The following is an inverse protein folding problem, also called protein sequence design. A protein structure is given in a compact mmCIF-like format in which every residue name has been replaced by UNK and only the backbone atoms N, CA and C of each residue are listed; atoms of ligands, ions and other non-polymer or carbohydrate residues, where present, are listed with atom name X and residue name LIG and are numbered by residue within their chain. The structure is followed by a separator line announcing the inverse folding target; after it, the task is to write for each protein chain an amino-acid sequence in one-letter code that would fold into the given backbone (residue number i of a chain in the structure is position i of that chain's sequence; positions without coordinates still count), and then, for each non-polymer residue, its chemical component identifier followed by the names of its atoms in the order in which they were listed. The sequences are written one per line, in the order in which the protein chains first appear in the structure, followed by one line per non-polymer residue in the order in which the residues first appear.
data_IF_129591897818
#
_entry.id   IF_129591897818
#
_cell.length_a   1.000
_cell.length_b   1.000
_cell.length_c   1.000
_cell.angle_alpha   90.00
_cell.angle_beta   90.00
_cell.angle_gamma   90.00
#
_symmetry.space_group_name_H-M   'P 1'
#
loop_
_entity.id
_entity.type
_entity.pdbx_description
1 polymer ?
#
# COMPACT_ATOMS: atom_id res chain seq x y z
N UNK A 1 21.84 -34.14 14.54
CA UNK A 1 21.17 -33.06 15.52
C UNK A 1 21.76 -31.66 15.91
N UNK A 2 22.57 -31.35 15.29
CA UNK A 2 23.33 -29.81 15.27
C UNK A 2 22.75 -28.87 14.14
N UNK A 3 22.58 -29.24 12.74
CA UNK A 3 21.89 -28.88 11.74
C UNK A 3 20.61 -28.71 11.72
N UNK A 4 19.81 -29.74 12.51
CA UNK A 4 18.27 -29.57 12.54
C UNK A 4 17.94 -28.32 13.68
N UNK A 5 18.64 -28.25 14.29
CA UNK A 5 18.78 -26.77 15.72
C UNK A 5 19.16 -25.56 14.73
N UNK A 6 20.09 -25.62 13.70
CA UNK A 6 20.67 -24.01 13.24
C UNK A 6 19.25 -23.95 12.31
N UNK A 7 18.84 -25.20 10.89
CA UNK A 7 17.92 -24.85 10.59
C UNK A 7 16.62 -24.00 10.68
N UNK A 8 16.25 -24.69 12.19
CA UNK A 8 14.93 -24.20 12.86
C UNK A 8 15.13 -22.46 13.14
N UNK A 9 16.24 -22.29 13.96
CA UNK A 9 16.63 -21.15 14.18
C UNK A 9 16.53 -19.89 13.21
N UNK A 10 17.16 -20.63 12.21
CA UNK A 10 17.15 -19.64 10.78
C UNK A 10 15.84 -19.47 10.66
N UNK A 11 14.92 -20.59 10.71
CA UNK A 11 13.62 -20.61 10.50
C UNK A 11 12.56 -19.47 10.92
N UNK A 12 13.07 -20.14 12.46
CA UNK A 12 12.23 -18.29 13.44
C UNK A 12 12.80 -17.43 13.03
N UNK A 13 13.91 -16.93 12.79
CA UNK A 13 14.32 -15.76 12.47
C UNK A 13 13.85 -14.77 10.90
N UNK A 14 13.56 -16.01 9.99
CA UNK A 14 13.26 -15.58 8.99
C UNK A 14 11.51 -15.23 9.24
N UNK A 15 10.77 -16.14 9.63
CA UNK A 15 9.42 -15.79 10.18
C UNK A 15 9.52 -14.66 10.89
N UNK A 16 10.12 -14.28 11.87
CA UNK A 16 10.03 -12.67 12.65
C UNK A 16 10.37 -11.53 11.34
N UNK A 17 11.71 -11.76 10.91
CA UNK A 17 11.75 -10.93 9.49
C UNK A 17 10.03 -10.94 8.53
N UNK A 18 9.22 -11.55 8.10
CA UNK A 18 8.61 -11.41 7.29
C UNK A 18 7.81 -11.10 7.42
N UNK A 19 6.87 -11.35 9.44
CA UNK A 19 5.76 -10.66 10.22
C UNK A 19 6.49 -9.39 9.83
N UNK A 20 7.22 -8.84 10.59
CA UNK A 20 7.87 -7.77 10.14
C UNK A 20 7.63 -5.99 9.00
N UNK A 21 7.99 -6.81 8.10
CA UNK A 21 7.05 -6.68 7.20
C UNK A 21 6.41 -6.92 6.39
N UNK A 22 5.51 -7.72 6.76
CA UNK A 22 3.87 -7.94 6.49
C UNK A 22 2.76 -6.67 7.39
N UNK A 23 3.43 -5.86 8.87
CA UNK A 23 3.07 -5.07 9.27
C UNK A 23 3.56 -3.62 8.69
N UNK A 24 4.77 -3.60 8.59
CA UNK A 24 4.97 -2.57 7.38
C UNK A 24 4.03 -1.98 6.26
N UNK A 25 4.22 -3.31 5.85
CA UNK A 25 2.99 -3.22 4.22
C UNK A 25 1.75 -2.95 4.96
N UNK A 26 1.42 -3.13 5.50
CA UNK A 26 -0.19 -3.05 6.08
C UNK A 26 -0.26 -1.13 6.48
N UNK A 27 0.80 -0.91 7.68
CA UNK A 27 0.79 0.45 7.72
C UNK A 27 0.56 1.14 6.66
N UNK A 28 1.71 1.01 5.74
CA UNK A 28 2.26 2.21 4.60
C UNK A 28 0.50 1.56 3.45
N UNK A 29 0.07 0.67 3.57
CA UNK A 29 -1.41 0.75 2.40
C UNK A 29 -2.24 1.24 3.08
N UNK A 30 -2.22 0.88 4.67
CA UNK A 30 -3.39 2.19 5.30
C UNK A 30 -3.24 3.68 5.25
N UNK A 31 -1.77 4.02 4.98
CA UNK A 31 -1.46 5.60 4.97
C UNK A 31 -2.08 5.92 3.54
N UNK A 32 -1.62 4.85 2.27
CA UNK A 32 -1.69 5.21 1.08
C UNK A 32 -2.94 5.19 0.67
N UNK A 33 -3.89 4.74 1.46
CA UNK A 33 -5.52 4.28 0.90
C UNK A 33 -6.21 5.84 1.79
N UNK A 34 -5.86 6.01 3.12
CA UNK A 34 -6.34 7.04 3.53
C UNK A 34 -6.12 8.57 3.05
N UNK A 35 -4.81 8.67 2.47
CA UNK A 35 -4.57 9.49 1.27
C UNK A 35 -4.87 9.51 -0.04
N UNK A 36 -5.22 8.13 -0.46
CA UNK A 36 -5.99 7.99 -1.61
C UNK A 36 -7.52 8.82 -2.08
N UNK A 37 -8.33 8.34 -0.77
CA UNK A 37 -9.56 8.90 -0.30
C UNK A 37 -9.68 10.15 -0.35
N UNK A 38 -8.59 10.82 1.03
CA UNK A 38 -8.81 12.22 0.75
C UNK A 38 -8.53 13.09 -0.71
N UNK A 39 -7.72 12.64 -1.63
CA UNK A 39 -7.57 12.86 -2.64
C UNK A 39 -8.55 13.09 -3.66
N UNK A 40 -9.27 11.55 -3.69
CA UNK A 40 -10.36 11.37 -4.49
C UNK A 40 -11.86 12.03 -4.27
N UNK A 41 -11.73 12.18 -2.44
CA UNK A 41 -12.92 13.65 -2.47
C UNK A 41 -12.54 14.78 -2.56
N UNK A 42 -12.07 15.14 -2.84
CA UNK A 42 -10.92 16.38 -2.96
C UNK A 42 -11.47 17.46 -4.66
N UNK A 43 -10.94 15.76 -5.47
CA UNK A 43 -11.13 16.00 -6.62
C UNK A 43 -12.31 15.70 -7.82
N UNK A 44 -12.86 14.57 -7.04
CA UNK A 44 -14.61 13.88 -7.32
C UNK A 44 -15.43 15.33 -7.95
N UNK A 45 -15.84 16.10 -6.99
CA UNK A 45 -16.66 17.91 -6.98
C UNK A 45 -16.07 18.29 -8.41
N UNK A 46 -14.89 18.34 -8.38
CA UNK A 46 -14.03 19.01 -9.46
C UNK A 46 -14.02 18.61 -10.62
N UNK A 47 -14.06 16.99 -10.96
CA UNK A 47 -14.47 16.38 -12.11
C UNK A 47 -15.75 16.29 -12.06
N UNK A 48 -16.26 16.12 -11.50
CA UNK A 48 -18.54 16.25 -12.04
C UNK A 48 -18.55 18.02 -12.45
N UNK A 49 -18.05 18.72 -11.82
CA UNK A 49 -18.22 20.34 -12.38
C UNK A 49 -18.08 20.46 -13.69
N UNK A 50 -16.74 19.36 -14.28
CA UNK A 50 -15.76 19.91 -15.20
C UNK A 50 -16.53 19.12 -16.59
N UNK A 51 -16.80 18.01 -15.98
CA UNK A 51 -18.18 16.89 -16.95
C UNK A 51 -19.10 17.62 -17.37
N UNK A 52 -20.00 18.26 -16.42
CA UNK A 52 -21.04 19.22 -16.25
C UNK A 52 -21.05 20.47 -17.49
N UNK A 53 -19.65 20.93 -17.11
CA UNK A 53 -19.43 22.05 -18.20
C UNK A 53 -18.83 21.85 -19.61
N UNK A 54 -18.20 20.48 -19.96
CA UNK A 54 -17.98 19.95 -20.94
C UNK A 54 -19.32 19.86 -21.61
N UNK A 55 -20.29 18.98 -20.92
CA UNK A 55 -21.58 18.56 -21.59
C UNK A 55 -21.92 19.91 -22.14
N UNK A 56 -22.64 21.03 -20.84
CA UNK A 56 -23.07 22.19 -21.59
C UNK A 56 -22.59 22.84 -22.82
N UNK A 57 -21.35 23.08 -22.63
CA UNK A 57 -20.75 23.70 -23.83
C UNK A 57 -20.41 23.02 -25.39
N UNK A 58 -20.31 21.80 -25.17
CA UNK A 58 -19.90 20.96 -26.30
C UNK A 58 -18.50 20.20 -26.46
N UNK A 59 -18.11 19.15 -26.53
CA UNK A 59 -16.74 18.93 -26.67
C UNK A 59 -15.65 20.03 -27.66
N UNK A 60 -16.43 20.15 -28.71
CA UNK A 60 -15.78 21.20 -29.72
C UNK A 60 -15.16 22.78 -29.35
N UNK A 61 -16.48 23.30 -28.30
CA UNK A 61 -16.17 24.60 -27.84
C UNK A 61 -15.00 24.14 -26.41
N UNK A 62 -15.32 23.12 -26.01
CA UNK A 62 -14.16 22.82 -24.73
C UNK A 62 -13.04 22.36 -24.84
N UNK A 63 -12.49 21.81 -26.48
CA UNK A 63 -11.32 21.79 -26.76
C UNK A 63 -10.58 23.14 -27.77
N UNK A 64 -11.40 24.13 -27.80
CA UNK A 64 -10.84 25.47 -28.45
C UNK A 64 -10.74 26.68 -27.47
N UNK A 65 -11.49 26.46 -26.17
CA UNK A 65 -11.53 27.89 -25.32
C UNK A 65 -9.57 28.63 -25.12
N UNK A 66 -10.14 29.69 -25.60
CA UNK A 66 -8.68 30.56 -25.89
C UNK A 66 -8.27 31.27 -23.94
N UNK A 67 -9.06 30.86 -23.27
CA UNK A 67 -8.77 31.30 -21.92
C UNK A 67 -8.78 30.35 -20.78
N UNK A 68 -8.39 29.20 -20.89
CA UNK A 68 -8.13 28.37 -19.94
C UNK A 68 -7.90 29.47 -18.42
N UNK A 69 -8.43 29.07 -17.00
CA UNK A 69 -8.01 29.54 -15.67
C UNK A 69 -6.87 28.55 -15.46
N UNK A 70 -5.73 29.53 -15.31
CA UNK A 70 -4.15 28.21 -15.18
C UNK A 70 -4.41 27.45 -13.74
N UNK A 71 -4.44 28.70 -13.02
CA UNK A 71 -3.69 28.55 -11.15
C UNK A 71 -4.99 27.13 -10.51
N UNK A 72 -5.98 26.76 -11.40
CA UNK A 72 -6.45 26.12 -10.61
C UNK A 72 -6.61 24.65 -11.38
N UNK A 73 -6.13 24.71 -12.30
CA UNK A 73 -6.12 23.67 -13.09
C UNK A 73 -4.35 22.78 -13.21
N UNK A 74 -3.29 24.21 -12.68
CA UNK A 74 -2.03 23.48 -12.17
C UNK A 74 -2.04 22.74 -11.36
N UNK A 75 -3.01 23.09 -10.02
CA UNK A 75 -3.26 22.53 -8.95
C UNK A 75 -3.86 21.08 -8.68
N UNK A 76 -4.66 21.26 -9.50
CA UNK A 76 -5.83 19.87 -9.65
C UNK A 76 -4.78 18.84 -10.40
N UNK A 77 -3.69 19.52 -11.63
CA UNK A 77 -3.17 18.44 -12.51
C UNK A 77 -1.80 17.25 -11.61
N UNK A 78 -1.35 18.66 -10.24
CA UNK A 78 -0.63 18.13 -9.23
C UNK A 78 -1.34 16.98 -8.17
N UNK A 79 -2.63 17.45 -7.77
CA UNK A 79 -3.26 16.45 -7.33
C UNK A 79 -3.63 15.00 -8.06
N UNK A 80 -4.44 15.35 -9.37
CA UNK A 80 -4.42 14.16 -10.33
C UNK A 80 -3.15 13.23 -10.00
N UNK A 81 -1.76 13.88 -10.56
CA UNK A 81 -0.63 12.96 -10.76
C UNK A 81 -0.10 12.58 -9.04
N UNK A 82 -0.71 12.88 -8.06
CA UNK A 82 -0.59 12.27 -6.60
C UNK A 82 -1.28 11.39 -6.34
N UNK A 83 -2.38 11.69 -6.89
CA UNK A 83 -3.53 10.27 -7.14
C UNK A 83 -3.18 9.16 -7.42
N UNK A 84 -2.59 9.86 -8.90
CA UNK A 84 -2.21 8.34 -9.77
C UNK A 84 -0.60 8.05 -9.21
N UNK A 85 -0.02 8.08 -8.63
CA UNK A 85 1.39 7.77 -7.97
C UNK A 85 1.29 6.99 -6.89
N UNK A 86 0.29 7.32 -5.93
CA UNK A 86 -0.65 6.88 -4.83
C UNK A 86 -1.44 5.29 -5.27
N UNK A 87 -1.46 5.39 -6.28
CA UNK A 87 -2.84 3.84 -6.83
C UNK A 87 -1.66 3.31 -7.03
N UNK A 88 -0.54 3.66 -7.90
CA UNK A 88 0.53 2.60 -8.58
C UNK A 88 1.12 2.00 -7.24
N UNK A 89 1.27 3.19 -6.18
CA UNK A 89 1.76 2.65 -4.87
C UNK A 89 1.26 1.11 -3.94
N UNK A 90 -0.22 1.73 -3.59
CA UNK A 90 -1.08 0.83 -3.79
C UNK A 90 -0.86 -1.06 -4.14
N UNK A 91 -0.88 -0.78 -5.56
CA UNK A 91 -0.91 -1.55 -6.93
C UNK A 91 0.49 -2.78 -6.20
N UNK A 92 1.24 -1.70 -6.04
CA UNK A 92 3.03 -2.12 -5.75
C UNK A 92 3.28 -3.14 -4.46
N UNK A 93 2.32 -2.15 -3.28
CA UNK A 93 2.01 -2.96 -2.07
C UNK A 93 1.07 -4.30 -1.94
N UNK A 94 0.55 -4.19 -2.91
CA UNK A 94 -0.79 -5.54 -2.87
C UNK A 94 -0.19 -6.49 -3.75
N UNK A 95 0.95 -6.26 -4.38
CA UNK A 95 2.16 -7.13 -4.94
C UNK A 95 2.93 -7.91 -4.24
N UNK A 96 3.31 -7.62 -3.13
CA UNK A 96 3.61 -7.97 -2.09
C UNK A 96 3.55 -8.91 -1.27
N UNK A 97 2.91 -9.93 -1.69
CA UNK A 97 1.94 -10.93 -0.88
C UNK A 97 3.24 -11.80 -0.25
N UNK A 98 3.59 -11.18 1.35
CA UNK A 98 3.93 -12.33 1.98
C UNK A 98 3.52 -13.52 3.00
N UNK A 99 1.94 -13.75 2.58
CA UNK A 99 1.49 -14.60 2.90
C UNK A 99 2.08 -16.39 2.84
N UNK A 100 2.47 -16.55 1.57
CA UNK A 100 3.21 -17.88 1.14
C UNK A 100 4.21 -17.75 2.01
N UNK A 101 6.04 -16.62 1.97
CA UNK A 101 6.31 -16.69 2.61
C UNK A 101 6.65 -17.05 4.42
N UNK A 102 5.60 -16.46 4.72
CA UNK A 102 5.34 -16.96 6.42
C UNK A 102 4.87 -18.20 6.41
N UNK A 103 3.74 -18.55 5.77
CA UNK A 103 3.16 -20.15 5.75
C UNK A 103 4.49 -20.87 5.23
N UNK A 104 5.34 -20.87 4.79
CA UNK A 104 6.47 -21.79 3.78
C UNK A 104 7.86 -21.75 5.10
N UNK A 105 7.79 -20.66 6.05
CA UNK A 105 8.80 -20.19 6.97
C UNK A 105 8.12 -20.98 8.44
N UNK A 106 6.75 -21.27 8.33
CA UNK A 106 6.17 -21.64 9.81
C UNK A 106 6.03 -23.12 9.20
N UNK A 107 5.80 -23.80 8.18
CA UNK A 107 6.14 -24.87 7.99
C UNK A 107 7.36 -26.13 7.90
N UNK A 108 8.38 -25.10 7.67
CA UNK A 108 9.62 -25.31 7.98
C UNK A 108 10.19 -25.58 9.53
N UNK A 109 9.80 -24.71 10.25
CA UNK A 109 10.47 -24.65 11.82
C UNK A 109 9.20 -26.10 12.06
N UNK A 110 8.12 -25.76 11.84
CA UNK A 110 7.32 -27.05 12.27
C UNK A 110 7.64 -28.08 12.15
N UNK A 111 8.15 -28.85 11.01
CA UNK A 111 8.66 -29.97 10.80
C UNK A 111 10.18 -30.32 11.35
N UNK A 112 11.00 -29.34 11.72
CA UNK A 112 12.37 -29.21 12.75
C UNK A 112 12.12 -29.25 13.92
N UNK A 113 10.56 -28.93 14.67
CA UNK A 113 11.20 -28.95 15.76
C UNK A 113 9.45 -29.53 16.79
N UNK A 114 8.38 -30.09 15.28
CA UNK A 114 7.37 -30.67 16.03
C UNK A 114 6.61 -29.18 16.78
N UNK A 115 7.13 -28.08 16.78
CA UNK A 115 6.37 -27.13 17.90
C UNK A 115 6.01 -26.28 16.46
N UNK A 116 4.55 -25.28 16.94
CA UNK A 116 4.18 -24.21 15.83
C UNK A 116 4.81 -22.74 16.50
N UNK A 117 5.41 -22.32 15.76
CA UNK A 117 5.67 -20.77 16.22
C UNK A 117 4.68 -19.78 16.48
N UNK A 118 4.29 -19.14 17.79
CA UNK A 118 3.30 -18.77 18.34
C UNK A 118 3.64 -17.54 17.32
N UNK A 119 2.90 -16.54 16.92
CA UNK A 119 2.90 -14.73 15.88
C UNK A 119 3.17 -14.43 17.35
N UNK A 120 3.15 -14.36 18.47
CA UNK A 120 3.32 -13.65 19.76
C UNK A 120 4.28 -13.99 20.28
N UNK A 121 5.41 -13.84 19.84
CA UNK A 121 6.15 -14.06 20.28
C UNK A 121 6.61 -12.78 21.00
N UNK A 122 6.25 -12.32 21.89
CA UNK A 122 6.94 -11.19 22.99
C UNK A 122 8.04 -10.24 22.59
N UNK A 123 7.68 -9.25 21.60
CA UNK A 123 8.55 -8.20 20.93
C UNK A 123 8.85 -7.70 22.60
N UNK A 124 9.92 -7.91 23.21
CA UNK A 124 10.54 -7.59 24.86
C UNK A 124 10.20 -5.86 24.71
N UNK A 125 9.32 -5.27 25.55
CA UNK A 125 9.43 -4.49 26.25
C UNK A 125 11.11 -3.56 26.29
N UNK A 126 10.63 -2.86 25.41
CA UNK A 126 12.49 -2.47 25.56
C UNK A 126 11.78 -0.89 26.99
N UNK A 127 12.60 -1.33 27.93
CA UNK A 127 11.96 -0.37 28.96
C UNK A 127 12.99 1.09 28.51
N UNK A 128 12.03 2.27 28.84
CA UNK A 128 12.21 3.43 28.65
C UNK A 128 13.40 3.81 29.63
#
# INVERSE_FOLDING_TARGET
TLEIKKLADDAKVVNVAISHFADDRNMYQNAAEKKKNRLKAQLSPQWQSRDEVKIRIGTDKWKSNPAPKNNYAALRKADEKELKEIERTLSTLASLDTTFAIQRSREIYFHMTGTNVDSNADIGSVPN
#
